data_IF_607382233339
#
_entry.id   IF_607382233339
#
_cell.length_a   1.000
_cell.length_b   1.000
_cell.length_c   1.000
_cell.angle_alpha   90.00
_cell.angle_beta   90.00
_cell.angle_gamma   90.00
#
_symmetry.space_group_name_H-M   'P 1'
#
loop_
_entity.id
_entity.type
_entity.pdbx_description
1 polymer ?
#
# COMPACT_ATOMS: atom_id res chain seq x y z
N UNK A 1 13.53 10.21 7.17
CA UNK A 1 13.27 9.17 6.10
C UNK A 1 13.77 9.73 4.84
N UNK A 2 14.83 8.92 4.34
CA UNK A 2 15.64 9.00 3.22
C UNK A 2 15.06 8.82 1.84
N UNK A 3 14.84 9.82 0.77
CA UNK A 3 13.99 9.84 -0.42
C UNK A 3 13.94 8.33 -0.87
N UNK A 4 15.23 7.65 -1.13
CA UNK A 4 15.16 6.21 -1.27
C UNK A 4 14.65 5.56 -0.84
N UNK A 5 14.04 5.44 0.48
CA UNK A 5 13.29 4.50 0.99
C UNK A 5 11.78 4.81 0.46
N UNK A 6 11.54 5.83 0.26
CA UNK A 6 10.39 6.26 0.16
C UNK A 6 10.02 6.08 -1.61
N UNK A 7 10.94 6.14 -2.52
CA UNK A 7 10.54 5.83 -4.11
C UNK A 7 10.74 4.59 -3.88
N UNK A 8 11.55 3.60 -3.16
CA UNK A 8 11.37 1.91 -3.34
C UNK A 8 9.92 1.58 -3.10
N UNK A 9 9.33 2.05 -1.64
CA UNK A 9 8.26 1.71 -1.32
C UNK A 9 7.40 2.17 -2.25
N UNK A 10 7.52 3.23 -3.26
CA UNK A 10 6.09 3.46 -4.37
C UNK A 10 6.57 2.18 -5.45
N UNK A 11 7.85 2.35 -5.45
CA UNK A 11 8.26 0.60 -6.57
C UNK A 11 7.55 -0.48 -6.30
N UNK A 12 7.33 -0.71 -5.06
CA UNK A 12 6.95 -1.75 -4.58
C UNK A 12 5.45 -2.20 -5.02
N UNK A 13 4.66 -1.21 -4.45
CA UNK A 13 3.35 -1.25 -4.89
C UNK A 13 3.00 -1.34 -5.99
N UNK A 14 3.35 -0.38 -7.11
CA UNK A 14 3.39 -0.52 -8.70
C UNK A 14 2.95 -1.54 -8.97
N UNK A 15 3.79 -2.50 -9.35
CA UNK A 15 4.04 -3.60 -9.76
C UNK A 15 2.85 -4.29 -9.31
N UNK A 16 2.58 -4.52 -7.64
CA UNK A 16 1.75 -5.29 -6.73
C UNK A 16 -0.07 -4.67 -7.57
N UNK A 17 0.37 -3.49 -7.50
CA UNK A 17 -1.16 -2.85 -8.38
C UNK A 17 -1.38 -3.51 -9.52
N UNK A 18 -0.71 -3.62 -10.20
CA UNK A 18 -0.50 -3.47 -11.86
C UNK A 18 -0.67 -4.99 -12.11
N UNK A 19 -0.74 -6.03 -10.75
CA UNK A 19 -1.02 -7.76 -11.28
C UNK A 19 -2.35 -7.87 -10.97
N UNK A 20 -2.62 -7.22 -9.39
CA UNK A 20 -4.13 -7.14 -9.41
C UNK A 20 -4.66 -6.83 -10.53
N UNK A 21 -4.27 -6.02 -10.94
CA UNK A 21 -5.48 -5.61 -12.40
C UNK A 21 -5.53 -6.63 -13.17
N UNK A 22 -4.42 -7.32 -13.68
CA UNK A 22 -3.97 -8.02 -14.49
C UNK A 22 -5.11 -9.56 -14.17
N UNK A 23 -4.66 -9.49 -12.82
CA UNK A 23 -5.57 -10.66 -12.59
C UNK A 23 -7.56 -10.57 -12.20
N UNK A 24 -7.59 -9.21 -13.30
CA UNK A 24 -9.63 -9.02 -12.98
C UNK A 24 -9.86 -8.77 -11.49
N UNK A 25 -8.69 -8.54 -10.62
CA UNK A 25 -9.56 -8.36 -9.58
C UNK A 25 -9.71 -6.94 -8.78
N UNK A 26 -10.93 -6.52 -9.61
CA UNK A 26 -10.99 -4.83 -9.35
C UNK A 26 -11.69 -4.97 -7.73
N UNK A 27 -12.14 -5.69 -7.80
CA UNK A 27 -12.96 -5.15 -5.81
C UNK A 27 -11.33 -5.17 -5.02
N UNK A 28 -10.65 -6.44 -5.14
CA UNK A 28 -9.50 -6.13 -4.04
C UNK A 28 -8.93 -4.56 -4.72
N UNK A 29 -8.21 -4.38 -5.77
CA UNK A 29 -7.72 -3.30 -6.70
C UNK A 29 -7.97 -2.32 -5.55
N UNK A 30 -9.25 -1.55 -5.75
CA UNK A 30 -10.25 -0.82 -4.86
C UNK A 30 -9.80 -0.41 -3.43
N UNK A 31 -10.39 -2.16 -2.94
CA UNK A 31 -9.57 -2.11 -0.93
C UNK A 31 -8.10 -1.84 -0.57
N UNK A 32 -7.37 -2.01 -2.09
CA UNK A 32 -6.09 -1.91 -2.11
C UNK A 32 -5.64 -0.14 -1.45
N UNK A 33 -6.05 0.44 -3.01
CA UNK A 33 -5.76 1.40 -2.24
C UNK A 33 -6.92 2.58 -1.49
N UNK A 34 -7.86 1.83 -1.21
CA UNK A 34 -8.60 2.42 0.25
C UNK A 34 -7.96 2.64 1.43
N UNK A 35 -7.20 1.24 1.22
CA UNK A 35 -7.01 0.99 2.74
C UNK A 35 -5.23 2.10 2.84
N UNK A 36 -4.88 2.55 1.97
CA UNK A 36 -3.86 3.27 1.60
C UNK A 36 -4.20 4.83 2.03
N UNK A 37 -5.30 5.16 1.31
CA UNK A 37 -5.77 6.67 1.64
C UNK A 37 -6.42 6.82 3.36
N UNK A 38 -6.75 5.99 3.47
CA UNK A 38 -7.43 5.99 5.37
C UNK A 38 -5.87 5.80 6.10
N UNK A 39 -5.41 5.16 5.55
CA UNK A 39 -3.93 4.64 6.58
C UNK A 39 -2.87 6.57 6.74
N UNK A 40 -2.86 7.04 5.61
CA UNK A 40 -2.87 8.05 5.03
C UNK A 40 -3.13 9.14 5.58
N UNK A 41 -4.82 9.15 5.66
CA UNK A 41 -5.86 10.16 6.35
C UNK A 41 -5.45 10.29 8.03
N UNK A 42 -5.60 9.16 7.94
CA UNK A 42 -4.88 8.81 9.66
C UNK A 42 -3.88 9.01 10.40
N UNK A 43 -2.83 9.11 9.78
CA UNK A 43 -1.33 9.22 9.97
C UNK A 43 -1.05 10.70 9.57
N UNK A 44 -1.48 11.42 8.57
CA UNK A 44 -0.98 12.54 8.23
C UNK A 44 -1.20 13.23 9.52
N UNK A 45 -2.61 13.97 9.98
CA UNK A 45 -2.79 15.00 11.03
C UNK A 45 -2.25 13.83 12.55
N UNK A 46 -1.59 13.19 12.73
CA UNK A 46 -0.97 12.17 14.02
C UNK A 46 0.14 12.54 13.70
N UNK A 47 1.17 12.38 12.73
CA UNK A 47 2.68 12.74 12.61
C UNK A 47 3.17 13.90 12.26
N UNK A 48 2.13 15.27 11.46
CA UNK A 48 2.46 16.17 10.85
C UNK A 48 2.29 16.95 12.19
N UNK A 49 1.45 16.92 13.24
CA UNK A 49 1.14 17.91 14.64
C UNK A 49 2.76 17.76 15.39
N UNK A 50 3.69 16.44 15.42
CA UNK A 50 4.76 15.98 16.20
C UNK A 50 6.08 16.40 15.71
N UNK A 51 5.96 16.20 14.18
CA UNK A 51 7.27 16.45 13.06
C UNK A 51 7.11 17.11 12.24
N UNK A 52 6.20 17.52 12.01
CA UNK A 52 5.61 18.83 10.55
C UNK A 52 5.68 18.10 9.48
N UNK A 53 6.76 18.37 8.39
CA UNK A 53 7.26 17.91 7.25
C UNK A 53 7.40 16.55 6.75
N UNK A 54 8.38 15.83 8.40
CA UNK A 54 8.59 14.73 8.00
C UNK A 54 7.93 14.20 8.48
N UNK A 55 7.04 14.22 9.55
CA UNK A 55 5.41 13.84 9.48
C UNK A 55 5.24 13.18 8.54
N UNK A 56 4.90 13.89 7.83
CA UNK A 56 3.81 13.68 6.50
C UNK A 56 4.45 12.70 5.63
N UNK A 57 5.96 12.58 5.45
CA UNK A 57 6.51 11.77 4.79
C UNK A 57 6.75 10.46 5.71
N UNK A 58 6.74 10.13 6.65
CA UNK A 58 6.84 8.66 7.86
C UNK A 58 5.31 8.60 7.56
N UNK A 59 4.21 9.97 7.40
CA UNK A 59 2.65 9.29 7.50
C UNK A 59 2.41 8.52 5.74
N UNK A 60 2.89 8.85 5.14
CA UNK A 60 2.94 8.14 3.68
C UNK A 60 3.78 6.65 3.81
N UNK A 61 4.47 6.90 4.04
CA UNK A 61 5.66 5.51 4.27
C UNK A 61 5.12 4.24 4.79
N UNK A 62 4.07 4.64 5.73
CA UNK A 62 3.53 3.84 7.00
C UNK A 62 2.41 3.23 5.76
N UNK A 63 1.64 4.24 5.08
CA UNK A 63 0.62 3.97 4.54
C UNK A 63 0.99 3.17 3.41
N UNK A 64 1.70 3.71 2.75
CA UNK A 64 3.03 2.44 1.60
C UNK A 64 3.26 0.89 2.41
N UNK A 65 3.58 1.00 3.59
CA UNK A 65 3.52 -0.33 3.81
C UNK A 65 3.16 -1.28 3.94
N UNK A 66 1.60 -0.44 4.73
CA UNK A 66 0.27 -1.37 5.26
C UNK A 66 -0.14 -1.79 3.60
N UNK A 67 -0.58 -0.96 2.28
CA UNK A 67 -0.66 -1.04 1.32
C UNK A 67 -0.17 -2.72 0.26
N UNK A 68 1.31 -2.45 0.85
CA UNK A 68 2.43 -3.46 0.33
C UNK A 68 2.26 -4.83 1.22
N UNK A 69 1.69 -4.81 2.53
CA UNK A 69 1.49 -5.78 3.07
C UNK A 69 0.16 -6.94 2.55
N UNK A 70 -0.69 -5.39 2.65
CA UNK A 70 -2.21 -6.53 2.35
C UNK A 70 -1.98 -6.47 1.16
N UNK A 71 -1.45 -6.33 0.07
CA UNK A 71 -1.26 -6.88 -1.25
C UNK A 71 -0.90 -8.08 -0.96
N UNK A 72 0.00 -8.10 -0.79
CA UNK A 72 1.24 -8.95 -1.21
C UNK A 72 0.36 -10.00 -0.16
N UNK A 73 -0.33 -10.10 1.12
CA UNK A 73 -1.33 -10.98 1.60
C UNK A 73 -2.74 -11.63 0.99
N UNK A 74 -2.97 -10.83 -0.21
CA UNK A 74 -4.39 -10.97 -1.16
C UNK A 74 -3.31 -11.70 -1.91
N UNK A 75 -2.41 -11.84 -2.94
CA UNK A 75 -1.73 -12.20 -3.88
C UNK A 75 -1.48 -13.72 -3.60
N UNK A 76 -0.85 -13.44 -2.32
CA UNK A 76 -0.41 -15.07 -1.59
C UNK A 76 -1.84 -15.82 -1.44
N UNK A 77 -2.47 -15.31 -0.90
CA UNK A 77 -3.91 -16.33 -0.94
C UNK A 77 -4.49 -16.69 -1.97
N UNK A 78 -5.00 -15.60 -3.23
CA UNK A 78 -5.16 -16.11 -4.56
C UNK A 78 -4.74 -16.89 -5.53
N UNK A 79 -2.80 -17.20 -5.05
CA UNK A 79 -2.05 -17.96 -5.73
C UNK A 79 -2.73 -19.50 -4.66
N UNK A 80 -2.61 -19.54 -3.98
CA UNK A 80 -2.84 -20.37 -2.94
C UNK A 80 -3.97 -21.33 -3.04
N UNK A 81 -5.21 -19.98 -3.54
CA UNK A 81 -6.46 -20.73 -3.68
C UNK A 81 -6.56 -22.16 -4.81
N UNK A 82 -6.90 -23.30 -5.09
CA UNK A 82 -6.38 -24.24 -5.85
C UNK A 82 -7.32 -23.50 -7.19
N UNK A 83 -6.80 -22.87 -8.20
CA UNK A 83 -6.88 -22.69 -9.63
C UNK A 83 -8.73 -23.74 -9.70
N UNK A 84 -9.41 -23.74 -9.56
CA UNK A 84 -10.56 -24.54 -9.91
C UNK A 84 -10.71 -24.83 -11.34
N UNK A 85 -10.57 -26.14 -11.62
CA UNK A 85 -10.37 -26.18 -13.21
C UNK A 85 -11.99 -25.55 -13.85
#
# INVERSE_FOLDING_TARGET
>A
MDIATYIFLVFCNLPLSLLIIALDMKKVYFRYHLIGLIMALVFLPFFGSFFEINGLLLGVALAEVAMFIFGAVVLHRTYREPIKP
#
